data_IF_716702486607
#
_entry.id   IF_716702486607
#
_cell.length_a   1.000
_cell.length_b   1.000
_cell.length_c   1.000
_cell.angle_alpha   90.00
_cell.angle_beta   90.00
_cell.angle_gamma   90.00
#
_symmetry.space_group_name_H-M   'P 1'
#
loop_
_entity.id
_entity.type
_entity.pdbx_description
1 polymer ?
#
# COMPACT_ATOMS: atom_id res chain seq x y z
N UNK A 1 -5.19 -28.09 -12.11
CA UNK A 1 -4.55 -26.93 -13.09
C UNK A 1 -4.92 -25.55 -12.82
N UNK A 2 -4.04 -25.30 -12.62
CA UNK A 2 -3.22 -23.27 -12.66
C UNK A 2 -4.00 -22.87 -13.39
N UNK A 3 -4.39 -23.48 -14.66
CA UNK A 3 -5.34 -22.31 -15.89
C UNK A 3 -6.61 -22.43 -15.43
N UNK A 4 -7.08 -23.36 -14.72
CA UNK A 4 -8.69 -23.44 -14.85
C UNK A 4 -9.16 -22.60 -13.26
N UNK A 5 -8.20 -21.89 -12.54
CA UNK A 5 -8.39 -21.37 -11.35
C UNK A 5 -9.30 -19.54 -11.58
N UNK A 6 -8.72 -19.03 -12.48
CA UNK A 6 -9.46 -17.87 -12.94
C UNK A 6 -11.55 -18.03 -13.29
N UNK A 7 -11.63 -19.28 -13.64
CA UNK A 7 -13.17 -19.65 -13.82
C UNK A 7 -13.64 -20.14 -12.44
N UNK A 8 -12.77 -20.35 -11.21
CA UNK A 8 -13.59 -20.66 -10.58
C UNK A 8 -13.67 -19.92 -9.34
N UNK A 9 -12.87 -18.22 -9.36
CA UNK A 9 -12.47 -17.02 -8.75
C UNK A 9 -13.69 -16.35 -8.92
N UNK A 10 -15.00 -16.81 -10.37
CA UNK A 10 -15.81 -15.62 -10.43
C UNK A 10 -16.69 -15.54 -10.00
N UNK A 11 -17.16 -16.49 -8.96
CA UNK A 11 -18.56 -16.83 -7.87
C UNK A 11 -17.99 -16.40 -6.90
N UNK A 12 -16.79 -16.17 -6.33
CA UNK A 12 -16.27 -15.88 -4.96
C UNK A 12 -16.54 -14.52 -4.70
N UNK A 13 -17.19 -13.82 -3.79
CA UNK A 13 -17.20 -12.40 -3.21
C UNK A 13 -15.52 -11.76 -2.78
N UNK A 14 -14.96 -10.97 -3.52
CA UNK A 14 -13.68 -10.25 -3.30
C UNK A 14 -13.29 -9.92 -2.11
N UNK A 15 -14.73 -9.48 -1.34
CA UNK A 15 -15.00 -8.68 -0.21
C UNK A 15 -15.17 -9.69 0.96
N UNK A 16 -15.31 -10.99 0.78
CA UNK A 16 -15.11 -12.08 1.74
C UNK A 16 -13.77 -13.25 2.20
N UNK A 17 -13.88 -13.45 3.59
CA UNK A 17 -13.11 -14.48 3.86
C UNK A 17 -12.84 -15.98 3.64
N UNK A 18 -13.13 -15.78 1.93
CA UNK A 18 -12.90 -17.25 1.53
C UNK A 18 -11.58 -17.05 0.24
N UNK A 19 -10.54 -18.48 0.98
CA UNK A 19 -9.54 -19.11 0.26
C UNK A 19 -9.75 -18.73 -1.27
N UNK A 20 -10.13 -18.76 -1.91
CA UNK A 20 -10.17 -18.18 -3.13
C UNK A 20 -9.51 -16.93 -3.42
N UNK A 21 -9.81 -15.91 -2.39
CA UNK A 21 -9.57 -14.71 -2.44
C UNK A 21 -7.73 -14.29 -2.35
N UNK A 22 -7.03 -15.20 -1.53
CA UNK A 22 -5.91 -15.47 -1.61
C UNK A 22 -5.07 -15.67 -3.10
N UNK A 23 -5.66 -16.23 -4.20
CA UNK A 23 -5.53 -15.96 -5.21
C UNK A 23 -5.77 -14.59 -6.37
N UNK A 24 -5.96 -13.60 -5.32
CA UNK A 24 -6.44 -12.05 -5.60
C UNK A 24 -5.24 -11.39 -5.31
N UNK A 25 -4.42 -12.03 -3.90
CA UNK A 25 -3.49 -10.91 -3.30
C UNK A 25 -2.41 -10.20 -4.54
N UNK A 26 -2.97 -9.87 -5.23
CA UNK A 26 -1.95 -9.38 -6.61
C UNK A 26 -2.46 -7.92 -7.78
N UNK A 27 -2.22 -7.35 -8.32
CA UNK A 27 -2.13 -6.26 -9.24
C UNK A 27 -3.48 -6.46 -10.38
N UNK A 28 -2.97 -7.72 -10.46
CA UNK A 28 -3.48 -7.95 -12.10
C UNK A 28 -5.43 -8.40 -11.74
N UNK A 29 -5.85 -7.43 -10.88
CA UNK A 29 -7.28 -8.29 -10.85
C UNK A 29 -8.13 -7.00 -11.39
N UNK A 30 -9.13 -7.00 -12.20
CA UNK A 30 -9.81 -6.46 -13.33
C UNK A 30 -10.53 -5.66 -12.21
N UNK A 31 -11.74 -5.17 -13.05
CA UNK A 31 -12.69 -3.92 -12.62
C UNK A 31 -13.62 -4.12 -11.05
N UNK A 32 -14.36 -5.91 -11.72
CA UNK A 32 -15.13 -6.23 -10.60
C UNK A 32 -14.50 -7.14 -9.73
N UNK A 33 -13.06 -7.26 -9.90
CA UNK A 33 -12.43 -8.18 -9.06
C UNK A 33 -12.26 -9.13 -9.11
N UNK A 34 -13.40 -9.93 -9.82
CA UNK A 34 -13.68 -11.17 -10.41
C UNK A 34 -13.20 -12.49 -11.57
N UNK A 35 -11.96 -11.42 -11.92
CA UNK A 35 -11.69 -12.16 -12.97
C UNK A 35 -10.14 -10.98 -13.19
N UNK A 36 -9.01 -11.91 -13.56
CA UNK A 36 -8.00 -11.53 -13.91
C UNK A 36 -7.37 -10.63 -15.37
N UNK A 37 -6.82 -9.62 -15.29
CA UNK A 37 -6.06 -8.85 -16.06
C UNK A 37 -4.64 -8.81 -16.96
N UNK A 38 -4.21 -8.69 -17.91
CA UNK A 38 -3.03 -9.27 -18.32
C UNK A 38 -2.29 -7.65 -17.70
N UNK A 39 -2.50 -6.86 -17.84
CA UNK A 39 -2.17 -5.46 -17.74
C UNK A 39 -3.09 -4.64 -16.38
N UNK A 40 -2.68 -4.43 -14.96
CA UNK A 40 -2.79 -3.87 -13.77
C UNK A 40 -3.43 -2.64 -13.93
N UNK A 41 -4.64 -2.56 -13.42
CA UNK A 41 -4.91 -1.09 -13.10
C UNK A 41 -4.13 0.27 -13.17
N UNK A 42 -4.05 1.22 -14.05
CA UNK A 42 -3.36 2.50 -13.41
C UNK A 42 -4.16 3.80 -14.30
N UNK A 43 -3.31 4.33 -13.99
CA UNK A 43 -3.78 5.91 -14.53
C UNK A 43 -2.81 6.61 -15.65
N UNK A 44 -2.64 7.26 -16.37
CA UNK A 44 -1.57 7.82 -17.05
C UNK A 44 -2.09 9.00 -17.15
N UNK A 45 -1.07 10.24 -16.53
CA UNK A 45 -1.53 11.90 -16.50
C UNK A 45 -0.48 12.07 -17.53
N UNK A 46 -0.67 12.90 -18.27
CA UNK A 46 0.69 13.66 -19.62
C UNK A 46 0.59 14.89 -18.79
N UNK A 47 1.66 15.67 -20.02
CA UNK A 47 2.36 16.91 -19.47
C UNK A 47 1.05 18.01 -19.92
N UNK A 48 -0.19 17.94 -20.23
CA UNK A 48 -1.16 18.84 -20.29
C UNK A 48 -1.69 19.16 -18.72
N UNK A 49 -1.47 17.98 -18.34
CA UNK A 49 -1.99 18.23 -16.77
C UNK A 49 -1.10 18.55 -15.96
N UNK A 50 0.16 17.72 -16.09
CA UNK A 50 1.15 17.81 -14.62
C UNK A 50 2.29 19.25 -15.45
N UNK A 51 2.40 19.54 -16.56
CA UNK A 51 2.99 20.80 -16.85
C UNK A 51 4.53 20.25 -16.92
N UNK A 52 4.97 18.86 -16.72
CA UNK A 52 6.43 18.47 -17.13
C UNK A 52 5.77 17.53 -17.72
N UNK A 53 7.28 17.81 -18.50
CA UNK A 53 8.18 16.66 -20.07
C UNK A 53 7.93 15.43 -20.22
N UNK A 54 7.10 14.39 -19.09
CA UNK A 54 6.98 13.13 -18.72
C UNK A 54 5.29 12.33 -18.70
N UNK A 55 5.62 11.44 -18.59
CA UNK A 55 4.25 10.82 -18.30
C UNK A 55 4.20 9.77 -17.18
N UNK A 56 3.68 10.50 -16.00
CA UNK A 56 3.28 9.79 -14.69
C UNK A 56 1.92 8.75 -14.74
N UNK A 57 2.42 7.63 -14.38
CA UNK A 57 1.98 5.86 -14.58
C UNK A 57 1.35 5.55 -13.00
N UNK A 58 0.44 5.92 -13.14
CA UNK A 58 0.00 5.75 -11.24
C UNK A 58 -0.70 4.27 -11.51
N UNK A 59 0.07 3.62 -10.88
CA UNK A 59 -0.77 1.91 -10.32
C UNK A 59 -2.21 2.44 -9.08
N UNK A 60 -3.19 1.61 -9.54
CA UNK A 60 -4.21 1.72 -8.46
C UNK A 60 -4.35 0.53 -8.09
N UNK A 61 -4.73 0.24 -7.07
CA UNK A 61 -4.10 -0.08 -5.73
C UNK A 61 -5.85 -0.71 -4.78
N UNK A 62 -7.10 0.23 -5.35
CA UNK A 62 -8.63 -0.22 -5.42
C UNK A 62 -8.79 -1.68 -5.11
N UNK A 63 -8.32 -2.52 -6.56
CA UNK A 63 -8.72 -4.07 -6.82
C UNK A 63 -7.86 -4.59 -6.14
N UNK A 64 -7.54 -4.69 -5.03
CA UNK A 64 -7.10 -5.51 -4.15
C UNK A 64 -8.00 -6.01 -3.32
N UNK A 65 -8.07 -7.79 -2.75
CA UNK A 65 -9.88 -8.28 -2.34
C UNK A 65 -9.46 -7.82 -0.58
N UNK A 66 -10.86 -7.20 -0.40
CA UNK A 66 -11.43 -7.30 1.01
C UNK A 66 -10.84 -6.09 1.62
N UNK A 67 -9.22 -5.50 1.38
CA UNK A 67 -8.73 -4.27 2.00
C UNK A 67 -9.19 -3.04 0.79
N UNK A 68 -9.10 -3.83 -0.53
CA UNK A 68 -9.36 -2.29 -1.48
C UNK A 68 -7.51 -1.67 -1.21
N UNK A 69 -6.88 -1.69 -1.12
CA UNK A 69 -5.20 -1.46 -0.68
C UNK A 69 -4.46 -2.56 -0.93
N UNK A 70 -3.05 -2.27 -0.88
CA UNK A 70 -2.20 -2.84 -2.06
C UNK A 70 -1.98 -3.79 -0.03
N UNK A 71 -2.07 -2.86 0.99
CA UNK A 71 -1.02 -3.32 2.25
C UNK A 71 -1.60 -5.34 2.18
N UNK A 72 -2.59 -5.28 2.04
CA UNK A 72 -2.82 -7.01 2.07
C UNK A 72 -2.07 -7.69 1.61
N UNK A 73 -1.33 -7.58 0.43
CA UNK A 73 -0.33 -8.22 0.04
C UNK A 73 0.96 -8.30 0.64
N UNK A 74 1.37 -7.25 1.41
CA UNK A 74 2.45 -6.75 2.39
C UNK A 74 2.21 -7.97 3.55
N UNK A 75 0.92 -8.03 4.15
CA UNK A 75 0.81 -8.81 4.87
C UNK A 75 0.62 -10.63 4.64
N UNK A 76 0.52 -10.52 3.44
CA UNK A 76 0.23 -11.97 2.77
C UNK A 76 2.06 -12.23 2.79
N UNK A 77 2.51 -11.53 2.66
CA UNK A 77 4.19 -12.01 2.40
C UNK A 77 4.57 -11.90 4.10
N UNK A 78 4.05 -11.41 4.63
CA UNK A 78 4.86 -11.23 6.27
C UNK A 78 4.33 -12.88 6.64
N UNK A 79 2.72 -13.17 6.50
CA UNK A 79 2.21 -14.50 7.10
C UNK A 79 2.70 -15.44 6.45
N UNK A 80 2.47 -15.68 4.91
CA UNK A 80 1.89 -17.28 4.53
C UNK A 80 3.42 -17.80 4.48
N UNK A 81 4.69 -17.42 4.35
CA UNK A 81 5.86 -18.17 4.38
C UNK A 81 6.48 -18.91 5.25
N UNK A 82 6.08 -18.06 6.78
CA UNK A 82 6.03 -18.74 8.16
C UNK A 82 5.09 -19.54 8.25
N UNK A 83 3.97 -20.07 7.53
CA UNK A 83 3.17 -20.62 7.87
C UNK A 83 3.56 -21.72 7.11
N UNK A 84 3.90 -21.65 6.05
CA UNK A 84 4.69 -22.73 4.35
C UNK A 84 5.79 -23.57 5.59
N UNK A 85 6.71 -22.59 6.34
CA UNK A 85 8.18 -23.64 6.43
C UNK A 85 7.76 -23.58 7.92
N UNK A 86 6.36 -23.59 8.40
CA UNK A 86 6.54 -24.53 9.86
C UNK A 86 6.59 -23.60 11.27
N UNK A 87 7.09 -22.00 10.66
CA UNK A 87 7.50 -21.45 12.04
C UNK A 87 6.25 -20.69 12.46
N UNK A 88 5.17 -20.41 12.03
CA UNK A 88 3.47 -20.04 12.08
C UNK A 88 2.80 -21.35 11.85
N UNK A 89 1.95 -21.65 13.55
CA UNK A 89 1.10 -22.96 13.36
C UNK A 89 -0.04 -22.19 13.65
N UNK A 90 -0.93 -22.58 12.72
CA UNK A 90 -2.27 -21.65 12.86
C UNK A 90 -3.21 -22.11 14.43
N UNK A 91 -3.01 -23.18 14.66
CA UNK A 91 -4.10 -24.04 15.69
C UNK A 91 -3.47 -23.17 17.20
N UNK A 92 -1.80 -22.69 17.39
CA UNK A 92 -1.50 -22.53 18.32
C UNK A 92 -1.50 -20.88 18.38
N UNK A 93 -0.44 -20.43 17.51
CA UNK A 93 0.13 -18.75 17.19
C UNK A 93 -1.21 -18.17 17.25
N UNK A 94 -1.10 -16.89 17.21
CA UNK A 94 -1.90 -15.63 17.33
C UNK A 94 -0.76 -14.61 16.46
N UNK A 95 -1.27 -14.22 15.17
CA UNK A 95 -0.80 -13.35 14.20
C UNK A 95 -1.03 -11.86 14.73
N UNK A 96 -0.10 -11.37 15.78
CA UNK A 96 -0.01 -9.40 15.68
C UNK A 96 0.47 -8.87 14.92
N UNK A 97 -0.73 -8.08 14.29
CA UNK A 97 -0.77 -6.68 13.00
C UNK A 97 -0.70 -5.33 13.76
N UNK A 98 0.76 -5.18 14.29
CA UNK A 98 0.60 -3.41 14.74
C UNK A 98 0.58 -2.84 13.31
N UNK A 99 -0.16 -1.58 13.22
CA UNK A 99 -0.02 -0.90 11.90
C UNK A 99 -1.66 0.04 12.31
N UNK A 100 -1.47 1.50 11.81
CA UNK A 100 -2.64 2.58 11.81
C UNK A 100 -3.30 2.30 11.17
N UNK A 101 -3.64 1.50 10.22
CA UNK A 101 -4.44 1.08 9.15
C UNK A 101 -4.33 -0.34 8.41
N UNK A 102 -3.91 -0.27 6.91
CA UNK A 102 -4.75 -0.57 5.70
C UNK A 102 -3.96 -1.92 6.01
N UNK A 103 -2.41 -2.10 6.94
CA UNK A 103 -2.01 -3.16 7.07
C UNK A 103 -1.86 -4.04 8.14
N UNK A 104 -3.00 -3.55 9.20
CA UNK A 104 -3.51 -3.85 9.96
C UNK A 104 -4.74 -5.08 10.05
N UNK A 105 -5.81 -3.92 8.72
CA UNK A 105 -6.86 -4.91 8.09
C UNK A 105 -6.30 -5.81 7.25
N UNK A 106 -5.46 -5.54 6.08
CA UNK A 106 -4.56 -6.58 5.57
C UNK A 106 -4.41 -7.95 6.34
N UNK A 107 -3.65 -7.92 7.19
CA UNK A 107 -2.98 -9.02 8.39
C UNK A 107 -4.55 -9.69 8.71
N UNK A 108 -5.30 -8.90 9.24
CA UNK A 108 -6.94 -9.47 9.79
C UNK A 108 -7.45 -10.44 9.09
N UNK A 109 -7.91 -9.87 7.82
CA UNK A 109 -8.23 -10.57 6.62
C UNK A 109 -7.80 -11.74 6.46
N UNK A 110 -6.18 -11.86 5.99
CA UNK A 110 -5.42 -12.98 5.89
C UNK A 110 -5.14 -14.13 6.71
N UNK A 111 -4.93 -13.80 7.94
CA UNK A 111 -5.62 -14.73 9.86
C UNK A 111 -6.96 -15.03 9.11
N UNK A 112 -8.04 -14.28 9.03
CA UNK A 112 -9.58 -14.99 8.71
C UNK A 112 -9.56 -16.55 7.54
N UNK A 113 -9.07 -16.03 6.01
CA UNK A 113 -9.03 -16.93 5.53
C UNK A 113 -7.72 -17.96 5.74
N UNK A 114 -6.85 -17.65 6.54
CA UNK A 114 -6.40 -19.10 7.08
C UNK A 114 -6.57 -20.34 8.15
N UNK A 115 -7.92 -19.01 8.87
CA UNK A 115 -8.31 -19.78 10.68
C UNK A 115 -7.54 -19.59 11.48
N UNK A 116 -6.34 -18.28 11.40
CA UNK A 116 -6.17 -18.26 12.89
C UNK A 116 -6.36 -16.81 13.46
N UNK A 117 -5.71 -17.22 14.93
CA UNK A 117 -6.34 -15.77 15.59
C UNK A 117 -5.26 -14.81 15.23
N UNK A 118 -6.30 -13.54 15.13
CA UNK A 118 -5.61 -12.47 14.51
C UNK A 118 -5.59 -10.77 15.76
N UNK A 119 -4.22 -10.86 15.95
CA UNK A 119 -4.66 -9.41 17.41
C UNK A 119 -4.11 -7.82 16.30
N UNK A 120 -5.27 -7.01 16.51
CA UNK A 120 -5.26 -5.77 15.45
C UNK A 120 -4.37 -4.74 16.76
N UNK A 121 -3.23 -4.46 16.47
CA UNK A 121 -3.04 -2.88 17.35
C UNK A 121 -2.80 -1.84 16.79
N UNK A 122 -3.43 -0.87 16.98
CA UNK A 122 -3.65 0.31 16.33
C UNK A 122 -4.25 1.48 17.29
N UNK A 123 -3.70 2.71 17.18
CA UNK A 123 -4.31 4.06 17.96
C UNK A 123 -5.60 4.27 17.93
N UNK A 124 -5.91 4.62 19.25
CA UNK A 124 -7.59 4.50 19.16
C UNK A 124 -7.94 5.59 18.35
N UNK A 125 -7.19 6.80 18.29
CA UNK A 125 -7.68 7.74 17.29
C UNK A 125 -7.72 7.57 15.47
N UNK A 126 -7.48 6.80 15.26
CA UNK A 126 -7.94 6.16 13.77
C UNK A 126 -9.32 6.42 13.62
N UNK A 127 -10.03 6.39 12.27
CA UNK A 127 -10.77 6.78 11.97
C UNK A 127 -12.37 5.27 12.46
N UNK A 128 -13.85 5.65 12.58
CA UNK A 128 -14.46 5.03 13.04
C UNK A 128 -14.55 3.80 12.16
N UNK A 129 -14.53 4.22 10.72
CA UNK A 129 -15.03 3.13 9.69
C UNK A 129 -13.58 2.06 10.01
N UNK A 130 -12.27 2.26 10.14
CA UNK A 130 -11.36 1.35 10.06
C UNK A 130 -11.83 0.33 11.20
N UNK A 131 -12.20 0.93 12.51
CA UNK A 131 -12.61 0.12 13.57
C UNK A 131 -14.08 -0.71 13.34
N UNK A 132 -14.88 -0.34 12.82
CA UNK A 132 -16.19 -1.00 11.77
C UNK A 132 -15.55 -2.06 11.62
N UNK A 133 -14.56 -1.27 10.28
CA UNK A 133 -14.20 -3.01 8.92
C UNK A 133 -13.44 -3.92 10.31
N UNK A 134 -12.54 -3.54 11.50
CA UNK A 134 -12.30 -4.33 12.38
C UNK A 134 -12.86 -5.62 12.90
N UNK A 135 -14.19 -4.86 13.79
CA UNK A 135 -14.97 -5.40 14.76
C UNK A 135 -15.50 -6.67 13.27
N UNK A 136 -16.21 -6.41 12.33
CA UNK A 136 -16.67 -7.04 11.50
C UNK A 136 -15.73 -8.28 10.98
N UNK A 137 -14.38 -7.94 11.05
CA UNK A 137 -13.50 -9.32 10.38
C UNK A 137 -12.25 -10.26 11.73
N UNK A 138 -12.22 -9.67 12.58
CA UNK A 138 -11.82 -10.04 14.12
C UNK A 138 -12.94 -11.29 14.29
N UNK A 139 -12.74 -12.29 15.26
CA UNK A 139 -13.66 -13.36 15.88
C UNK A 139 -13.86 -12.83 17.41
N UNK A 140 -12.82 -12.22 17.89
CA UNK A 140 -13.08 -11.53 19.17
C UNK A 140 -12.97 -10.25 19.00
N UNK A 141 -13.78 -9.29 19.44
CA UNK A 141 -13.71 -7.82 19.99
C UNK A 141 -12.42 -7.59 20.54
N UNK A 142 -12.19 -8.32 21.72
CA UNK A 142 -10.86 -8.21 23.09
C UNK A 142 -9.79 -8.55 21.88
N UNK A 143 -9.58 -8.91 20.53
CA UNK A 143 -8.24 -8.58 19.43
C UNK A 143 -8.36 -7.84 18.77
N UNK A 144 -9.13 -6.64 19.39
CA UNK A 144 -8.45 -5.30 19.00
C UNK A 144 -8.32 -4.19 19.80
N UNK A 145 -6.97 -4.04 20.04
CA UNK A 145 -5.86 -3.28 21.04
C UNK A 145 -6.07 -2.06 20.77
N UNK A 146 -6.32 -1.22 21.66
CA UNK A 146 -6.52 0.46 21.05
C UNK A 146 -5.08 0.96 21.84
N UNK A 147 -4.61 1.59 21.27
CA UNK A 147 -2.94 2.17 21.92
C UNK A 147 -3.37 3.71 22.32
N UNK A 148 -2.84 4.50 23.33
CA UNK A 148 -2.94 6.00 23.30
C UNK A 148 -2.79 6.78 22.19
N UNK A 149 -3.05 7.64 21.31
CA UNK A 149 -2.88 8.72 20.42
C UNK A 149 -3.29 8.51 18.77
N UNK A 150 -2.81 9.11 17.99
CA UNK A 150 -3.24 8.97 16.31
C UNK A 150 -2.19 8.19 15.65
N UNK A 151 -2.24 8.60 14.42
CA UNK A 151 -1.05 8.10 13.61
C UNK A 151 0.29 8.26 13.86
N UNK A 152 0.48 9.29 14.31
CA UNK A 152 1.89 9.58 14.96
C UNK A 152 2.57 8.75 15.78
N UNK A 153 1.57 8.01 16.58
CA UNK A 153 1.72 7.65 17.76
C UNK A 153 2.65 6.13 17.41
N UNK A 154 3.61 5.87 17.48
CA UNK A 154 4.00 4.74 16.24
C UNK A 154 4.61 3.61 17.57
N UNK A 155 5.43 4.71 19.00
CA UNK A 155 6.24 4.74 19.94
C UNK A 155 4.83 3.16 21.16
N UNK A 156 3.91 3.69 21.19
CA UNK A 156 2.76 3.32 21.95
C UNK A 156 2.32 1.66 21.41
N UNK A 157 2.25 1.73 20.16
CA UNK A 157 2.10 0.59 19.25
C UNK A 157 3.07 -0.50 19.46
N UNK A 158 4.55 0.46 19.54
CA UNK A 158 5.56 -1.02 19.65
C UNK A 158 5.58 -1.10 21.49
N UNK A 159 5.34 0.03 22.31
CA UNK A 159 5.58 -0.78 23.34
C UNK A 159 4.22 -2.02 23.79
N UNK A 160 3.19 -1.30 23.06
CA UNK A 160 2.00 -2.63 22.93
C UNK A 160 2.20 -4.29 22.47
N UNK A 161 3.17 -4.34 21.57
CA UNK A 161 3.64 -5.04 20.93
C UNK A 161 4.86 -5.57 21.69
N UNK A 162 5.53 -5.18 22.47
CA UNK A 162 6.54 -6.01 23.21
C UNK A 162 5.91 -5.95 24.23
N UNK A 163 5.22 -5.83 25.02
CA UNK A 163 3.89 -6.88 26.41
C UNK A 163 3.51 -7.61 25.26
N UNK A 164 3.13 -7.85 24.21
CA UNK A 164 2.54 -8.99 23.64
C UNK A 164 3.38 -9.86 23.62
N UNK A 165 4.86 -9.46 23.10
CA UNK A 165 5.62 -10.45 22.75
C UNK A 165 6.39 -11.38 23.86
N UNK A 166 5.42 -11.12 25.27
CA UNK A 166 6.22 -11.61 26.67
C UNK A 166 5.38 -13.07 26.48
N UNK A 167 4.22 -13.15 25.38
CA UNK A 167 3.69 -14.75 25.68
C UNK A 167 4.36 -15.41 23.95
N UNK A 168 4.96 -15.98 24.44
CA UNK A 168 5.19 -16.75 22.79
C UNK A 168 4.48 -17.59 21.60
N UNK A 169 3.12 -17.64 22.16
CA UNK A 169 2.02 -17.73 21.27
C UNK A 169 2.24 -16.61 20.36
N UNK A 170 2.00 -15.16 20.55
CA UNK A 170 1.84 -13.95 20.17
C UNK A 170 2.97 -14.09 19.21
N UNK A 171 2.74 -13.99 18.03
CA UNK A 171 4.22 -13.92 16.76
C UNK A 171 3.76 -11.97 16.13
N UNK A 172 4.48 -11.93 16.44
CA UNK A 172 4.37 -9.79 16.12
C UNK A 172 5.25 -10.47 14.44
N UNK A 173 3.80 -9.61 13.56
CA UNK A 173 4.29 -9.40 12.42
C UNK A 173 4.24 -7.42 11.92
N UNK A 174 5.66 -6.91 12.82
CA UNK A 174 5.38 -5.96 12.22
C UNK A 174 6.20 -5.52 11.18
N UNK A 175 5.66 -4.91 10.12
CA UNK A 175 5.36 -4.57 8.57
C UNK A 175 7.44 -3.62 8.58
N UNK A 176 7.58 -2.75 9.64
CA UNK A 176 9.09 -2.59 9.59
C UNK A 176 10.42 -3.05 9.55
N UNK A 177 10.12 -4.51 9.81
CA UNK A 177 10.64 -5.51 10.18
C UNK A 177 10.98 -6.53 9.25
N UNK A 178 10.08 -6.60 8.71
CA UNK A 178 9.43 -7.76 8.20
C UNK A 178 10.33 -7.98 7.00
N UNK A 179 10.99 -8.73 6.53
CA UNK A 179 11.37 -8.48 5.19
C UNK A 179 10.60 -9.74 4.19
N UNK A 180 9.32 -10.46 4.34
CA UNK A 180 8.50 -10.73 3.64
C UNK A 180 7.49 -9.75 2.48
N UNK A 181 7.25 -8.69 3.72
CA UNK A 181 6.63 -7.08 2.84
C UNK A 181 7.92 -6.71 2.07
N UNK A 182 9.12 -6.96 1.90
CA UNK A 182 9.71 -6.38 1.11
C UNK A 182 9.83 -7.60 -0.19
N UNK A 183 10.25 -8.77 0.05
CA UNK A 183 9.95 -9.93 -1.05
C UNK A 183 9.50 -9.76 -1.70
N UNK A 184 7.90 -9.54 -0.82
CA UNK A 184 6.79 -9.80 -1.75
C UNK A 184 6.57 -8.37 -2.89
N UNK A 185 6.62 -7.22 -2.21
CA UNK A 185 6.45 -6.38 -2.93
C UNK A 185 7.82 -6.21 -4.38
N UNK A 186 9.03 -7.24 -4.32
CA UNK A 186 9.90 -6.79 -5.06
C UNK A 186 9.52 -8.19 -6.46
N UNK A 187 8.93 -9.06 -5.51
CA UNK A 187 8.82 -10.56 -6.54
C UNK A 187 7.54 -10.19 -7.26
N UNK A 188 6.20 -9.27 -6.94
CA UNK A 188 4.54 -9.42 -7.39
C UNK A 188 4.38 -7.59 -7.97
N UNK A 189 5.00 -7.14 -7.06
CA UNK A 189 4.85 -5.41 -7.43
C UNK A 189 5.76 -4.98 -8.50
N UNK A 190 6.92 -5.58 -8.44
CA UNK A 190 7.58 -4.98 -9.26
C UNK A 190 7.40 -5.34 -11.04
N UNK A 191 7.47 -6.32 -10.89
CA UNK A 191 7.01 -7.00 -12.37
C UNK A 191 5.45 -6.56 -13.09
N UNK A 192 4.83 -6.13 -11.92
CA UNK A 192 3.36 -5.70 -12.27
C UNK A 192 3.34 -4.32 -12.41
N UNK A 193 4.41 -3.75 -12.24
CA UNK A 193 4.81 -2.13 -12.34
C UNK A 193 5.60 -2.12 -13.66
N UNK A 194 6.17 -3.09 -14.10
CA UNK A 194 7.22 -3.07 -15.34
C UNK A 194 5.90 -3.21 -16.16
N UNK A 195 4.90 -4.42 -15.87
CA UNK A 195 4.28 -5.28 -17.20
C UNK A 195 3.36 -3.14 -17.90
N UNK A 196 2.90 -2.84 -16.85
CA UNK A 196 1.90 -0.91 -16.60
C UNK A 196 3.06 -0.64 -17.51
N UNK A 197 4.31 -0.13 -17.06
CA UNK A 197 5.14 0.74 -18.43
C UNK A 197 5.48 -0.03 -19.61
N UNK A 198 5.67 -1.50 -19.65
CA UNK A 198 5.66 -1.34 -20.99
C UNK A 198 4.10 -1.55 -21.89
N UNK A 199 3.02 -1.68 -21.40
CA UNK A 199 1.84 -1.64 -21.76
C UNK A 199 1.85 0.24 -22.30
N UNK A 200 2.28 1.09 -21.17
CA UNK A 200 2.33 2.84 -22.00
C UNK A 200 3.48 2.63 -22.61
N UNK A 201 4.69 2.32 -22.80
CA UNK A 201 5.15 2.64 -23.54
C UNK A 201 5.21 1.95 -25.39
N UNK A 202 4.62 1.13 -25.18
CA UNK A 202 4.13 0.47 -26.47
C UNK A 202 5.07 -0.08 -27.41
N UNK A 203 5.32 0.51 -28.58
CA UNK A 203 6.08 0.85 -29.57
C UNK A 203 7.12 2.27 -29.74
N UNK A 204 6.70 2.97 -28.35
CA UNK A 204 7.36 3.94 -28.61
C UNK A 204 8.94 4.13 -27.69
N UNK A 205 9.91 5.55 -27.54
CA UNK A 205 11.09 4.87 -27.05
C UNK A 205 11.36 5.64 -25.72
N UNK A 206 9.86 5.78 -25.42
CA UNK A 206 9.83 5.97 -23.31
C UNK A 206 10.54 5.16 -22.57
N UNK A 207 11.50 5.36 -21.82
CA UNK A 207 12.24 4.91 -20.71
C UNK A 207 11.53 5.43 -19.87
N UNK A 208 11.89 4.13 -18.89
CA UNK A 208 10.93 4.37 -16.95
C UNK A 208 12.35 4.97 -16.56
N UNK A 209 12.32 6.49 -15.97
CA UNK A 209 13.04 7.09 -15.43
C UNK A 209 13.17 6.83 -13.85
N UNK A 210 11.93 6.89 -13.30
CA UNK A 210 12.20 7.01 -11.72
C UNK A 210 10.94 5.73 -11.62
N UNK A 211 10.85 5.33 -10.37
CA UNK A 211 9.89 4.69 -9.49
C UNK A 211 9.77 5.16 -8.44
N UNK A 212 8.65 5.72 -7.86
CA UNK A 212 8.10 7.28 -6.93
C UNK A 212 7.48 6.44 -5.81
N UNK A 213 8.04 6.54 -4.68
CA UNK A 213 6.85 5.71 -3.25
C UNK A 213 7.24 6.23 -2.13
N UNK A 214 5.67 7.07 -1.82
CA UNK A 214 5.91 7.25 -0.30
C UNK A 214 6.26 6.43 0.41
N UNK A 215 6.88 6.94 1.36
CA UNK A 215 7.47 5.55 2.32
C UNK A 215 7.01 5.92 3.72
N UNK A 216 6.45 4.63 4.39
CA UNK A 216 6.54 4.28 5.55
C UNK A 216 7.31 3.00 5.90
N UNK A 217 6.43 1.78 5.91
CA UNK A 217 7.38 0.97 6.27
C UNK A 217 8.05 0.55 5.24
N UNK A 218 8.43 1.19 3.98
CA UNK A 218 9.37 0.95 2.84
C UNK A 218 9.21 -0.27 2.24
N UNK A 219 8.21 -1.28 2.58
CA UNK A 219 7.59 -2.11 1.61
C UNK A 219 7.83 -2.21 0.66
N UNK A 220 6.91 -1.57 -0.20
CA UNK A 220 6.58 -1.25 -1.99
C UNK A 220 7.75 -0.04 -2.37
N UNK A 221 8.96 0.08 -1.97
CA UNK A 221 9.82 0.62 -2.35
C UNK A 221 10.85 -0.51 -2.69
N UNK A 222 10.52 -1.54 -2.39
CA UNK A 222 11.48 -2.47 -3.25
C UNK A 222 11.19 -2.89 -4.17
N UNK A 223 9.57 -2.85 -4.77
CA UNK A 223 8.74 -2.48 -6.04
C UNK A 223 10.32 -1.80 -7.40
N UNK A 224 10.24 -0.91 -6.23
CA UNK A 224 11.44 0.67 -7.38
C UNK A 224 13.30 -0.33 -7.31
N UNK A 225 13.38 -1.48 -6.86
CA UNK A 225 14.90 -1.79 -6.47
C UNK A 225 14.96 -3.08 -7.71
N UNK A 226 13.73 -3.51 -7.61
CA UNK A 226 12.93 -4.33 -9.19
C UNK A 226 13.18 -3.35 -10.25
N UNK A 227 12.52 -2.41 -10.62
CA UNK A 227 12.50 -1.88 -11.30
C UNK A 227 13.68 -1.33 -12.34
N UNK A 228 14.72 -0.69 -11.10
CA UNK A 228 16.03 -0.16 -11.00
C UNK A 228 16.96 -1.38 -11.94
N UNK A 229 16.95 -3.15 -11.35
CA UNK A 229 17.50 -3.47 -12.09
C UNK A 229 17.44 -3.78 -13.17
N UNK A 230 15.91 -3.70 -13.62
CA UNK A 230 15.32 -4.34 -15.08
C UNK A 230 15.50 -3.33 -16.24
N UNK A 231 15.06 -2.30 -15.43
CA UNK A 231 15.37 -1.42 -16.57
C UNK A 231 15.71 0.16 -16.32
N UNK A 232 16.29 -0.01 -15.43
CA UNK A 232 17.44 1.48 -14.96
C UNK A 232 16.71 2.49 -14.46
N UNK A 233 15.89 2.08 -14.08
CA UNK A 233 14.74 3.31 -13.00
C UNK A 233 15.43 3.70 -11.85
N UNK A 234 15.79 5.24 -11.53
CA UNK A 234 15.43 5.31 -10.57
C UNK A 234 14.94 5.22 -9.24
N UNK A 235 14.87 5.30 -7.89
CA UNK A 235 14.52 4.66 -6.51
C UNK A 235 13.89 6.10 -6.08
N UNK A 236 13.25 6.51 -5.67
CA UNK A 236 12.94 7.99 -5.13
C UNK A 236 11.59 7.44 -4.43
N UNK A 237 12.25 8.01 -2.67
CA UNK A 237 11.64 8.26 -1.61
C UNK A 237 10.76 9.31 -1.62
N UNK A 238 9.31 9.43 -1.31
CA UNK A 238 8.51 9.99 -0.80
C UNK A 238 8.42 10.26 0.58
N UNK A 239 8.20 11.54 1.33
CA UNK A 239 8.36 11.23 2.81
C UNK A 239 7.25 13.04 2.68
N UNK A 240 6.28 13.48 3.97
CA UNK A 240 5.63 14.01 4.30
C UNK A 240 6.81 15.14 4.70
N UNK A 241 7.13 16.07 4.46
CA UNK A 241 7.87 17.82 5.06
C UNK A 241 7.52 17.52 6.27
N UNK A 242 6.27 17.64 7.08
CA UNK A 242 6.06 17.58 8.15
C UNK A 242 6.66 16.20 9.39
N UNK A 243 7.34 15.25 8.72
CA UNK A 243 7.77 14.10 9.05
C UNK A 243 8.66 13.60 8.80
N UNK A 244 10.36 14.38 8.22
CA UNK A 244 10.89 14.22 7.10
C UNK A 244 12.64 13.34 7.74
N UNK A 245 11.85 12.07 7.96
CA UNK A 245 12.74 11.23 8.43
C UNK A 245 13.92 10.57 8.13
N UNK A 246 13.54 10.66 6.69
CA UNK A 246 15.21 10.51 6.08
C UNK A 246 16.05 11.71 5.54
N UNK A 247 15.07 13.13 5.35
CA UNK A 247 15.69 14.28 4.70
C UNK A 247 16.68 14.73 5.82
N UNK A 248 15.88 14.79 7.37
CA UNK A 248 16.40 15.79 8.25
C UNK A 248 16.26 14.87 9.67
N UNK A 249 16.19 13.36 9.30
CA UNK A 249 16.31 12.83 10.57
C UNK A 249 14.83 13.26 11.77
N UNK A 250 14.18 13.54 11.14
CA UNK A 250 13.00 14.72 11.82
C UNK A 250 11.75 13.71 12.34
N UNK A 251 11.09 14.09 12.92
CA UNK A 251 9.97 13.85 13.25
C UNK A 251 8.57 14.70 13.44
N UNK A 252 7.40 14.54 13.02
CA UNK A 252 6.45 15.35 13.91
C UNK A 252 4.95 14.83 12.92
N UNK A 253 3.63 15.70 13.37
CA UNK A 253 2.83 14.95 12.82
C UNK A 253 2.14 15.64 11.48
N UNK A 254 1.36 14.65 11.18
CA UNK A 254 1.01 15.17 9.42
C UNK A 254 -0.18 14.03 9.04
N UNK A 255 -1.30 15.04 7.49
CA UNK A 255 -2.34 14.27 7.52
C UNK A 255 -1.78 13.43 6.42
N UNK A 256 -0.96 13.16 5.70
CA UNK A 256 -0.68 12.47 4.85
C UNK A 256 -0.69 10.31 5.39
N UNK A 257 -2.44 10.02 5.56
CA UNK A 257 -2.34 8.98 6.02
C UNK A 257 -1.59 7.76 5.51
N UNK A 258 -0.66 6.73 6.12
CA UNK A 258 -0.61 5.61 5.95
C UNK A 258 1.33 5.41 5.27
N UNK A 259 1.99 6.78 5.87
CA UNK A 259 3.18 6.73 5.61
C UNK A 259 4.02 7.50 6.75
N UNK A 260 5.00 7.53 6.65
CA UNK A 260 5.57 8.23 7.64
C UNK A 260 5.97 7.69 9.01
N UNK A 261 7.47 7.75 9.77
CA UNK A 261 7.68 7.29 10.82
C UNK A 261 8.62 7.76 11.84
N UNK A 262 9.03 7.34 12.78
CA UNK A 262 9.70 8.37 13.74
C UNK A 262 11.67 7.39 12.88
N UNK A 263 11.64 6.65 12.73
CA UNK A 263 13.05 6.28 12.21
C UNK A 263 12.80 5.39 10.77
N UNK A 264 13.75 4.90 10.06
CA UNK A 264 14.68 4.53 9.14
C UNK A 264 14.15 2.62 8.99
N UNK A 265 12.93 2.39 8.62
CA UNK A 265 12.28 0.91 8.68
C UNK A 265 13.76 0.11 8.59
N UNK A 266 13.46 -0.79 9.06
CA UNK A 266 14.79 -1.75 8.37
C UNK A 266 14.69 -3.03 8.04
N UNK A 267 13.47 -2.83 6.69
CA UNK A 267 13.51 -3.19 5.40
C UNK A 267 13.73 -2.33 4.43
N UNK A 268 14.13 -1.42 4.43
CA UNK A 268 14.39 -0.03 3.64
C UNK A 268 15.71 -0.13 3.06
N UNK A 269 15.87 -0.62 2.04
CA UNK A 269 17.11 -0.55 1.20
C UNK A 269 17.99 0.45 0.72
N UNK A 270 18.31 1.54 1.92
CA UNK A 270 18.51 3.22 1.76
C UNK A 270 19.68 3.39 0.79
N UNK A 271 20.36 2.04 0.82
CA UNK A 271 21.86 2.82 0.02
C UNK A 271 21.10 2.44 -1.86
N UNK A 272 19.97 1.84 -1.96
CA UNK A 272 19.31 1.51 -3.29
C UNK A 272 18.56 2.99 -3.63
N UNK A 273 17.90 3.98 -2.96
CA UNK A 273 17.30 5.13 -2.90
C UNK A 273 18.49 5.89 -3.24
N UNK A 274 17.93 6.55 -4.48
CA UNK A 274 18.64 7.81 -5.09
C UNK A 274 18.05 9.06 -4.83
N UNK A 275 16.92 9.08 -4.65
CA UNK A 275 16.51 10.25 -4.25
C UNK A 275 15.51 9.85 -2.98
N UNK A 276 15.25 11.35 -2.04
CA UNK A 276 14.05 11.39 -1.17
C UNK A 276 13.28 13.39 -1.25
N UNK A 277 12.56 12.85 -1.31
CA UNK A 277 11.66 13.94 -1.92
C UNK A 277 10.32 14.34 -0.90
N UNK A 278 10.45 15.58 -0.29
CA UNK A 278 9.42 15.75 0.74
C UNK A 278 8.49 16.65 -0.23
N UNK A 279 7.01 15.93 0.48
CA UNK A 279 5.93 16.50 -0.15
C UNK A 279 5.13 16.96 1.24
N UNK A 280 4.59 18.45 1.07
CA UNK A 280 3.81 19.18 2.40
C UNK A 280 2.48 18.40 2.27
N UNK A 281 1.60 18.52 3.37
CA UNK A 281 0.41 17.85 3.46
C UNK A 281 -0.56 18.85 3.20
N UNK A 282 -0.23 20.65 2.80
CA UNK A 282 -0.45 21.73 1.72
C UNK A 282 -0.78 20.97 0.93
N UNK A 283 0.01 20.50 0.32
CA UNK A 283 0.38 20.19 -1.45
C UNK A 283 -0.84 19.05 -1.77
N UNK A 284 -0.59 17.86 -0.73
CA UNK A 284 -1.74 16.94 -0.81
C UNK A 284 -2.81 17.01 -0.52
N UNK A 285 -3.39 17.92 0.38
CA UNK A 285 -4.94 18.04 0.18
C UNK A 285 -5.23 19.09 -0.49
N UNK A 286 -4.90 19.89 -1.39
CA UNK A 286 -4.74 20.64 -2.43
C UNK A 286 -4.76 19.71 -3.92
N UNK A 287 -4.28 18.98 -3.85
CA UNK A 287 -4.68 17.97 -4.97
C UNK A 287 -5.64 17.49 -4.68
N UNK A 288 -5.89 16.42 -3.52
CA UNK A 288 -6.89 15.98 -2.92
C UNK A 288 -8.38 16.94 -3.33
N UNK A 289 -8.40 17.92 -2.65
CA UNK A 289 -9.89 18.77 -3.32
C UNK A 289 -9.78 18.86 -4.66
N UNK A 290 -8.35 19.08 -5.43
CA UNK A 290 -9.07 19.11 -7.11
C UNK A 290 -9.27 17.71 -7.17
N UNK A 291 -9.14 16.61 -6.66
CA UNK A 291 -9.89 15.68 -7.22
C UNK A 291 -11.18 15.24 -6.37
N UNK A 292 -11.51 15.66 -5.47
CA UNK A 292 -12.96 15.25 -4.70
C UNK A 292 -13.93 16.29 -4.84
N UNK A 293 -13.11 17.56 -5.32
CA UNK A 293 -14.60 18.73 -5.04
C UNK A 293 -15.35 18.67 -6.84
N UNK A 294 -16.71 19.17 -6.54
CA UNK A 294 -17.19 19.36 -7.88
C UNK A 294 -16.67 20.00 -8.99
N UNK A 295 -15.93 21.41 -8.33
CA UNK A 295 -15.41 22.71 -9.07
C UNK A 295 -14.02 21.76 -9.55
N UNK A 296 -13.29 20.75 -8.77
CA UNK A 296 -12.06 20.53 -9.35
C UNK A 296 -12.21 19.69 -10.62
N UNK A 297 -13.24 18.59 -10.00
CA UNK A 297 -13.30 17.26 -11.32
C UNK A 297 -13.82 18.44 -13.10
N UNK A 298 -14.57 19.44 -12.31
CA UNK A 298 -15.01 20.34 -13.30
C UNK A 298 -13.41 20.62 -14.45
N UNK A 299 -12.88 21.35 -13.78
CA UNK A 299 -11.91 21.87 -14.24
C UNK A 299 -11.06 20.80 -14.73
N UNK A 300 -10.89 19.59 -14.19
CA UNK A 300 -9.91 18.47 -14.71
C UNK A 300 -10.66 17.97 -16.19
N UNK A 301 -12.38 18.30 -16.13
CA UNK A 301 -12.72 17.80 -17.52
C UNK A 301 -12.45 18.78 -18.72
N UNK A 302 -12.87 20.30 -18.14
CA UNK A 302 -12.89 21.33 -18.95
C UNK A 302 -11.94 22.25 -19.38
N UNK A 303 -10.80 21.78 -18.90
CA UNK A 303 -9.53 22.96 -18.89
C UNK A 303 -8.42 21.39 -19.11
N UNK A 304 -8.27 20.44 -18.52
CA UNK A 304 -6.51 19.32 -18.50
C UNK A 304 -7.77 18.24 -19.33
N UNK A 305 -9.11 18.46 -19.92
CA UNK A 305 -9.26 17.76 -21.50
C UNK A 305 -9.53 16.09 -20.55
N UNK A 306 -9.73 15.66 -19.59
CA UNK A 306 -9.54 14.22 -18.71
C UNK A 306 -11.10 13.86 -18.83
N UNK A 307 -10.68 12.26 -18.97
CA UNK A 307 -11.72 11.94 -19.48
C UNK A 307 -12.63 11.19 -18.21
N UNK A 308 -13.67 11.34 -18.15
CA UNK A 308 -14.63 10.37 -17.17
C UNK A 308 -13.99 9.55 -16.06
N UNK A 309 -13.38 8.77 -17.06
CA UNK A 309 -13.26 7.43 -16.26
C UNK A 309 -11.82 7.42 -15.18
N UNK A 310 -10.62 8.62 -15.60
CA UNK A 310 -9.73 9.11 -15.47
C UNK A 310 -10.02 9.87 -14.29
N UNK A 311 -10.61 10.99 -14.04
CA UNK A 311 -11.30 11.66 -13.28
C UNK A 311 -11.57 11.25 -12.04
N UNK A 312 -12.42 9.68 -12.30
CA UNK A 312 -13.70 9.11 -11.29
C UNK A 312 -12.31 8.15 -10.54
N UNK A 313 -11.42 7.77 -11.45
CA UNK A 313 -10.25 6.78 -10.80
C UNK A 313 -9.06 7.86 -9.45
N UNK A 314 -8.88 8.77 -10.20
CA UNK A 314 -8.25 9.86 -9.34
C UNK A 314 -9.14 10.35 -8.12
N UNK A 315 -10.52 10.43 -8.06
CA UNK A 315 -10.72 10.29 -6.38
C UNK A 315 -11.16 9.29 -5.71
N UNK A 316 -10.44 8.61 -6.21
CA UNK A 316 -11.07 7.08 -5.50
C UNK A 316 -9.23 6.72 -5.01
N UNK A 317 -8.12 7.79 -5.41
CA UNK A 317 -6.42 8.03 -4.44
C UNK A 317 -6.83 8.32 -3.31
N UNK A 318 -5.88 7.57 -2.42
CA UNK A 318 -5.45 7.77 -1.03
C UNK A 318 -4.22 8.96 -0.98
N UNK A 319 -4.31 10.15 0.07
CA UNK A 319 -3.03 10.87 0.33
C UNK A 319 -1.74 10.48 0.20
N UNK A 320 -1.28 9.39 0.24
CA UNK A 320 -0.10 8.84 -0.08
C UNK A 320 0.10 8.36 -1.58
N UNK A 321 -1.38 8.09 -2.07
CA UNK A 321 -0.82 8.31 -3.98
C UNK A 321 -0.85 9.54 -4.54
N UNK A 322 -1.79 10.48 -3.76
CA UNK A 322 -1.59 11.88 -3.89
C UNK A 322 -0.36 12.73 -3.64
N UNK A 323 0.18 12.03 -3.05
CA UNK A 323 1.81 12.50 -2.21
C UNK A 323 2.83 11.79 -3.40
N UNK A 324 2.54 11.30 -3.77
CA UNK A 324 3.46 10.21 -4.90
C UNK A 324 3.52 11.38 -5.95
N UNK A 325 1.81 11.17 -6.74
CA UNK A 325 2.00 12.49 -7.57
C UNK A 325 2.79 13.64 -7.83
N UNK A 326 2.65 14.54 -6.37
CA UNK A 326 3.69 15.42 -6.75
C UNK A 326 4.89 15.49 -6.09
N UNK A 327 5.59 14.10 -5.55
CA UNK A 327 6.70 13.74 -5.94
C UNK A 327 7.08 13.44 -7.18
N UNK A 328 6.13 12.72 -8.09
CA UNK A 328 6.58 12.29 -9.24
C UNK A 328 6.75 13.77 -9.84
N UNK A 329 5.72 14.74 -9.94
CA UNK A 329 6.09 16.03 -11.00
C UNK A 329 7.24 16.66 -10.00
N UNK A 330 7.33 16.96 -9.08
CA UNK A 330 9.14 17.27 -8.93
C UNK A 330 10.27 16.22 -8.75
N UNK A 331 10.00 15.45 -9.26
CA UNK A 331 11.31 14.62 -9.95
C UNK A 331 11.48 15.31 -11.14
N UNK A 332 10.17 14.82 -12.01
CA UNK A 332 10.33 15.11 -13.67
C UNK A 332 10.99 16.82 -14.19
#
# INVERSE_FOLDING_TARGET
NLADRPALLADVDPDTPAAGNLFRVHWHNGPSRRHLVDVPAHIVLDTALTGVDAKIIIAVGDRFPMVRAHKVLAAYGCLVPRLLSGVFDVSRHRAVWPSTGNYCRGGVAISRILGCRSVAVLPEGMSRERFQWLENWTTDPADILRTPGTESNVKEIYDACHALSKDPENIILNQFAEFGNYIIHRAVSGPAFERMFKAVKGSSDLKARAFVSATGSAGTIAAGDYLKDTLGAQVCAVEATECPTLLYNGYGEHNIQGIGDKHVPFIHNVMNTDFVIGVSDQASDNLNLLFNTTTGRKYLSERAGMDQQSITALGDLGLSSIANIVGAIKYA
#
